data_IF_710572640583
#
_entry.id   IF_710572640583
#
_cell.length_a   1.000
_cell.length_b   1.000
_cell.length_c   1.000
_cell.angle_alpha   90.00
_cell.angle_beta   90.00
_cell.angle_gamma   90.00
#
_symmetry.space_group_name_H-M   'P 1'
#
loop_
_entity.id
_entity.type
_entity.pdbx_description
1 polymer ?
#
# COMPACT_ATOMS: atom_id res chain seq x y z
N UNK A 1 7.01 20.83 3.81
CA UNK A 1 6.81 19.99 2.84
C UNK A 1 7.16 18.40 3.49
N UNK A 2 6.53 17.86 4.24
CA UNK A 2 7.28 16.94 4.87
C UNK A 2 6.76 15.78 3.99
N UNK A 3 8.02 15.10 3.13
CA UNK A 3 7.95 13.74 2.54
C UNK A 3 7.75 12.50 3.52
N UNK A 4 6.41 12.58 3.67
CA UNK A 4 6.07 11.18 4.46
C UNK A 4 6.92 9.78 3.98
N UNK A 5 7.49 9.41 3.66
CA UNK A 5 8.35 8.35 3.70
C UNK A 5 7.67 7.38 4.52
N UNK A 6 6.60 6.63 3.42
CA UNK A 6 6.19 5.15 4.02
C UNK A 6 6.80 3.56 3.25
N UNK A 7 7.02 2.87 3.84
CA UNK A 7 7.29 1.23 3.57
C UNK A 7 6.06 0.52 3.05
N UNK A 8 6.15 0.45 1.69
CA UNK A 8 5.33 -0.66 1.00
C UNK A 8 6.14 -2.06 0.80
N UNK A 9 5.20 -3.25 1.17
CA UNK A 9 5.50 -4.49 1.08
C UNK A 9 4.47 -5.06 0.56
N UNK A 10 4.44 -6.27 -0.18
CA UNK A 10 3.80 -7.07 -0.98
C UNK A 10 3.30 -7.86 -0.11
N UNK A 11 1.96 -8.40 0.24
CA UNK A 11 1.16 -9.40 0.82
C UNK A 11 0.42 -9.89 0.10
N UNK A 12 0.25 -10.81 -1.46
CA UNK A 12 0.22 -11.13 -1.90
C UNK A 12 -0.62 -10.56 -3.38
N UNK A 13 -0.75 -11.92 -4.50
CA UNK A 13 -1.35 -11.67 -5.29
C UNK A 13 -2.99 -11.09 -5.22
N UNK A 14 -3.00 -10.01 -5.61
CA UNK A 14 -4.93 -9.96 -6.09
C UNK A 14 -5.15 -10.70 -6.38
N UNK A 15 -6.63 -10.96 -6.45
CA UNK A 15 -7.88 -11.91 -6.84
C UNK A 15 -8.24 -11.16 -8.01
N UNK A 16 -8.47 -9.73 -8.46
CA UNK A 16 -8.97 -9.28 -9.52
C UNK A 16 -7.67 -8.56 -10.83
N UNK A 17 -8.38 -8.74 -11.91
CA UNK A 17 -7.13 -8.10 -13.22
C UNK A 17 -7.45 -6.84 -12.65
N UNK A 18 -6.04 -6.00 -13.35
CA UNK A 18 -6.39 -4.89 -13.41
C UNK A 18 -7.32 -3.83 -14.18
N UNK A 19 -8.68 -3.31 -13.65
CA UNK A 19 -9.32 -2.71 -14.06
C UNK A 19 -8.71 -1.46 -15.17
N UNK A 20 -7.17 -1.01 -15.62
CA UNK A 20 -7.12 -0.06 -16.78
C UNK A 20 -6.70 -1.08 -17.58
N UNK A 21 -5.64 -1.82 -17.32
CA UNK A 21 -5.25 -2.77 -18.61
C UNK A 21 -5.90 -4.65 -18.91
N UNK A 22 -6.43 -4.66 -17.95
CA UNK A 22 -6.90 -6.22 -17.98
C UNK A 22 -5.95 -7.20 -17.52
N UNK A 23 -4.45 -7.22 -17.03
CA UNK A 23 -3.61 -7.77 -16.72
C UNK A 23 -3.97 -8.37 -15.38
N UNK A 24 -3.79 -9.84 -15.50
CA UNK A 24 -3.64 -10.88 -13.88
C UNK A 24 -2.36 -10.04 -13.15
N UNK A 25 -1.47 -10.21 -13.27
CA UNK A 25 -0.37 -9.47 -12.56
C UNK A 25 -0.13 -8.20 -11.57
N UNK A 26 -1.30 -8.56 -10.77
CA UNK A 26 -1.37 -7.32 -9.59
C UNK A 26 -1.12 -7.64 -8.46
N UNK A 27 -0.77 -7.11 -7.87
CA UNK A 27 -0.13 -7.63 -6.67
C UNK A 27 -0.88 -6.39 -5.13
N UNK A 28 -1.18 -7.28 -4.68
CA UNK A 28 -1.74 -6.28 -2.98
C UNK A 28 -0.19 -6.04 -2.25
N UNK A 29 -0.39 -4.65 -1.78
CA UNK A 29 0.52 -4.27 -1.03
C UNK A 29 0.11 -3.45 -0.18
N UNK A 30 0.55 -3.39 1.16
CA UNK A 30 0.84 -3.09 2.45
C UNK A 30 1.61 -1.85 2.61
N UNK A 31 0.93 -0.41 2.78
CA UNK A 31 1.73 0.59 3.27
C UNK A 31 1.39 1.21 4.48
N UNK A 32 2.80 1.49 5.13
CA UNK A 32 2.30 1.63 6.43
C UNK A 32 3.83 2.82 6.45
N UNK A 33 3.46 4.08 7.14
CA UNK A 33 4.47 5.32 7.62
C UNK A 33 5.38 4.52 8.58
N UNK A 34 6.63 5.03 8.55
CA UNK A 34 8.03 4.21 8.74
C UNK A 34 8.20 6.06 9.85
N UNK A 35 8.37 5.39 11.36
CA UNK A 35 8.65 5.93 12.34
C UNK A 35 10.00 7.15 11.85
N UNK A 36 10.40 8.12 12.04
CA UNK A 36 11.05 8.85 11.54
C UNK A 36 11.03 10.62 12.44
N UNK A 37 11.83 11.22 12.47
CA UNK A 37 12.21 12.45 13.44
C UNK A 37 11.54 12.69 14.21
N UNK A 38 10.53 13.74 15.05
CA UNK A 38 9.94 13.45 16.26
C UNK A 38 8.62 12.85 16.28
N UNK A 39 8.67 11.89 15.23
CA UNK A 39 7.31 10.82 15.50
C UNK A 39 8.09 9.54 16.34
N UNK A 40 9.58 9.42 16.34
CA UNK A 40 9.96 8.76 17.54
C UNK A 40 10.21 8.95 18.51
N UNK A 41 9.90 9.83 19.60
CA UNK A 41 9.82 10.20 20.73
C UNK A 41 7.83 10.53 21.11
N UNK A 42 7.13 10.27 20.24
CA UNK A 42 5.85 10.74 20.28
C UNK A 42 5.43 9.72 20.28
N UNK A 43 5.01 9.18 21.81
CA UNK A 43 3.99 8.06 22.43
C UNK A 43 2.43 7.86 21.53
N UNK A 44 1.99 8.43 21.03
CA UNK A 44 0.76 8.14 20.64
C UNK A 44 0.67 8.25 18.59
N UNK A 45 2.32 7.70 18.64
CA UNK A 45 2.47 7.68 16.98
C UNK A 45 1.10 6.69 16.45
N UNK A 46 0.77 6.86 15.60
CA UNK A 46 0.14 5.77 14.96
C UNK A 46 0.34 5.60 13.73
N UNK A 47 0.85 4.52 13.10
CA UNK A 47 1.35 4.23 11.34
C UNK A 47 0.39 4.34 10.80
N UNK A 48 -1.14 3.88 10.97
CA UNK A 48 -2.19 3.65 10.44
C UNK A 48 -1.90 2.77 8.78
N UNK A 49 -1.77 1.87 8.80
CA UNK A 49 -1.49 1.06 7.42
C UNK A 49 -2.83 1.15 6.45
N UNK A 50 -2.10 1.64 5.05
CA UNK A 50 -2.96 1.31 4.05
C UNK A 50 -2.88 0.17 3.04
N UNK A 51 -4.03 -0.12 2.10
CA UNK A 51 -3.80 -1.44 1.34
C UNK A 51 -3.96 -0.59 0.05
N UNK A 52 -3.41 -1.08 -0.79
CA UNK A 52 -3.49 -0.92 -2.90
C UNK A 52 -3.48 -2.39 -2.94
N UNK A 53 -3.55 -2.17 -4.65
CA UNK A 53 -3.32 -3.10 -5.79
C UNK A 53 -2.49 -2.49 -6.45
N UNK A 54 -1.36 -3.16 -6.88
CA UNK A 54 -0.97 -2.54 -7.80
C UNK A 54 -0.65 -4.05 -9.18
N UNK A 55 -0.62 -2.99 -10.47
CA UNK A 55 -0.13 -3.87 -11.54
C UNK A 55 1.15 -3.68 -11.78
N UNK A 56 1.65 -5.01 -11.77
CA UNK A 56 3.45 -4.58 -12.05
C UNK A 56 3.55 -4.78 -13.99
N UNK A 57 2.41 -5.03 -14.66
CA UNK A 57 2.46 -4.69 -15.94
C UNK A 57 2.46 -3.17 -16.54
N UNK A 58 1.49 -2.53 -15.79
CA UNK A 58 1.08 -1.11 -16.73
C UNK A 58 1.22 -0.07 -15.36
N UNK A 59 1.26 -0.18 -14.17
CA UNK A 59 2.03 0.63 -12.89
C UNK A 59 0.43 0.92 -12.48
N UNK A 60 -0.22 0.79 -12.83
CA UNK A 60 -1.71 0.92 -12.63
C UNK A 60 -1.95 0.88 -10.35
N UNK A 61 -2.50 1.81 -10.21
CA UNK A 61 -2.61 1.40 -8.58
C UNK A 61 -3.88 1.98 -8.37
N UNK A 62 -4.37 1.09 -7.03
CA UNK A 62 -5.91 0.81 -6.88
C UNK A 62 -5.98 0.72 -5.16
N UNK A 63 -6.58 1.58 -4.37
CA UNK A 63 -6.58 1.81 -3.08
C UNK A 63 -7.89 0.79 -2.60
N UNK A 64 -7.40 0.06 -2.03
CA UNK A 64 -8.10 -0.89 -1.59
C UNK A 64 -8.94 -0.65 0.11
N UNK A 65 -10.09 -0.59 0.18
CA UNK A 65 -10.42 0.27 1.38
C UNK A 65 -10.36 -0.98 2.76
N UNK A 66 -9.86 -2.18 2.87
CA UNK A 66 -10.55 -2.98 3.87
C UNK A 66 -8.57 -3.96 4.31
N UNK A 67 -8.02 -3.70 3.44
CA UNK A 67 -6.85 -4.38 3.78
C UNK A 67 -6.92 -5.81 2.98
N UNK A 68 -8.07 -6.52 2.89
CA UNK A 68 -8.80 -8.11 2.70
C UNK A 68 -9.66 -7.59 1.68
N UNK A 69 -8.94 -8.21 0.78
CA UNK A 69 -10.09 -8.94 -0.37
C UNK A 69 -9.11 -10.02 -0.44
N UNK A 70 -9.63 -11.48 0.00
CA UNK A 70 -9.74 -13.04 -0.41
C UNK A 70 -8.12 -13.76 -0.56
#
# INVERSE_FOLDING_TARGET
>A
MEVRLRRATAIGVSSEPCGICGSGNVVAMRSQAVRRGVARINPRWDPAPRTHDLCRDCGAKRRTEDGRRV
#
